data_IF_215009801485
#
_entry.id   IF_215009801485
#
_cell.length_a   1.000
_cell.length_b   1.000
_cell.length_c   1.000
_cell.angle_alpha   90.00
_cell.angle_beta   90.00
_cell.angle_gamma   90.00
#
_symmetry.space_group_name_H-M   'P 1'
#
loop_
_entity.id
_entity.type
_entity.pdbx_description
1 polymer ?
#
# COMPACT_ATOMS: atom_id res chain seq x y z
N UNK A 1 6.68 -11.46 8.70
CA UNK A 1 8.35 -11.31 8.80
C UNK A 1 9.04 -10.13 8.67
N UNK A 2 9.76 -9.99 8.77
CA UNK A 2 11.22 -9.21 8.15
C UNK A 2 11.89 -9.59 7.38
N UNK A 3 12.67 -9.28 6.37
CA UNK A 3 13.75 -10.16 5.85
C UNK A 3 14.61 -8.82 4.98
N UNK A 4 15.91 -8.77 5.41
CA UNK A 4 16.72 -7.93 4.56
C UNK A 4 17.22 -8.29 3.14
N UNK A 5 17.22 -6.98 2.47
CA UNK A 5 17.42 -7.18 1.00
C UNK A 5 18.67 -6.63 0.64
N UNK A 6 20.05 -7.18 0.24
CA UNK A 6 20.63 -6.70 -0.52
C UNK A 6 20.30 -5.60 -2.17
N UNK A 7 20.30 -4.79 -2.18
CA UNK A 7 20.14 -4.00 -3.77
C UNK A 7 21.26 -3.29 -3.98
N UNK A 8 21.63 -3.06 -5.37
CA UNK A 8 22.79 -2.40 -5.96
C UNK A 8 21.71 -0.81 -5.68
N UNK A 9 23.23 -0.18 -5.71
CA UNK A 9 23.11 1.00 -6.31
C UNK A 9 21.58 1.67 -7.48
N UNK A 10 21.91 0.79 -8.78
CA UNK A 10 20.98 1.34 -9.74
C UNK A 10 19.46 0.76 -9.42
N UNK A 11 19.34 -0.17 -9.11
CA UNK A 11 18.15 -0.75 -7.87
C UNK A 11 17.42 0.07 -6.62
N UNK A 12 18.38 0.57 -6.12
CA UNK A 12 18.10 1.68 -5.26
C UNK A 12 17.32 2.92 -5.50
N UNK A 13 18.29 3.26 -6.63
CA UNK A 13 17.81 4.74 -7.42
C UNK A 13 16.16 4.25 -8.60
N UNK A 14 16.21 3.12 -8.51
CA UNK A 14 14.79 2.86 -9.00
C UNK A 14 13.62 2.77 -8.08
N UNK A 15 14.13 2.57 -7.20
CA UNK A 15 13.37 2.24 -5.89
C UNK A 15 13.09 3.55 -5.49
N UNK A 16 13.76 4.39 -5.38
CA UNK A 16 13.54 6.02 -4.83
C UNK A 16 12.80 7.00 -5.81
N UNK A 17 13.04 6.72 -7.11
CA UNK A 17 11.99 7.26 -8.42
C UNK A 17 10.34 6.58 -8.07
N UNK A 18 10.40 5.96 -8.03
CA UNK A 18 9.17 4.97 -7.73
C UNK A 18 8.43 5.41 -6.80
N UNK A 19 9.12 5.25 -5.10
CA UNK A 19 8.80 5.68 -4.12
C UNK A 19 8.26 7.40 -4.02
N UNK A 20 8.92 8.06 -4.72
CA UNK A 20 8.41 9.35 -5.18
C UNK A 20 7.42 9.72 -5.83
N UNK A 21 6.78 8.67 -6.76
CA UNK A 21 6.08 8.98 -8.11
C UNK A 21 4.89 8.71 -7.24
N UNK A 22 4.90 7.39 -6.11
CA UNK A 22 3.88 6.76 -5.89
C UNK A 22 3.35 7.13 -4.38
N UNK A 23 4.56 7.85 -3.46
CA UNK A 23 4.32 7.77 -2.28
C UNK A 23 4.44 6.61 -1.37
N UNK A 24 4.64 5.14 -2.45
CA UNK A 24 4.68 3.90 -1.58
C UNK A 24 6.22 3.77 -0.97
N UNK A 25 6.04 3.55 0.42
CA UNK A 25 7.93 2.85 0.92
C UNK A 25 7.90 2.20 0.34
N UNK A 26 9.92 1.66 0.09
CA UNK A 26 10.35 1.12 -0.74
C UNK A 26 10.10 -0.32 -0.31
N UNK A 27 9.39 -0.60 0.79
CA UNK A 27 9.25 -1.99 1.35
C UNK A 27 7.61 -2.34 0.66
N UNK A 28 6.81 -1.52 0.52
CA UNK A 28 5.86 -1.83 -0.59
C UNK A 28 5.70 -2.26 -2.17
N UNK A 29 6.91 -1.14 -2.60
CA UNK A 29 7.14 -1.21 -3.90
C UNK A 29 7.84 -2.91 -4.22
N UNK A 30 8.80 -3.37 -3.15
CA UNK A 30 8.82 -4.51 -3.27
C UNK A 30 8.05 -5.44 -3.08
N UNK A 31 7.34 -5.83 -2.50
CA UNK A 31 6.48 -6.42 -2.13
C UNK A 31 5.30 -6.77 -3.48
N UNK A 32 4.90 -5.46 -3.89
CA UNK A 32 4.38 -5.25 -5.28
C UNK A 32 5.42 -6.39 -6.86
N UNK A 33 6.66 -5.74 -6.61
CA UNK A 33 7.64 -5.98 -7.59
C UNK A 33 7.46 -7.89 -7.23
N UNK A 34 7.42 -8.57 -5.94
CA UNK A 34 7.59 -9.72 -5.66
C UNK A 34 6.03 -10.12 -6.04
N UNK A 35 5.16 -9.66 -5.45
CA UNK A 35 4.11 -10.44 -6.09
C UNK A 35 3.69 -10.49 -7.85
N UNK A 36 4.04 -9.36 -8.16
CA UNK A 36 3.92 -9.29 -9.53
C UNK A 36 4.91 -10.57 -10.50
N UNK A 37 5.79 -10.82 -10.03
CA UNK A 37 6.92 -11.43 -10.49
C UNK A 37 6.76 -12.79 -9.64
N UNK A 38 6.15 -13.12 -8.51
CA UNK A 38 6.09 -14.73 -8.02
C UNK A 38 4.59 -14.97 -8.02
N UNK A 39 3.53 -13.99 -8.01
CA UNK A 39 2.55 -14.27 -7.08
C UNK A 39 1.72 -14.74 -8.15
N UNK A 40 0.83 -16.28 -7.96
CA UNK A 40 0.04 -17.15 -8.25
C UNK A 40 -0.78 -17.32 -8.56
N UNK A 41 -1.72 -15.69 -8.04
CA UNK A 41 -2.84 -15.86 -7.79
C UNK A 41 -3.44 -15.32 -9.62
N UNK A 42 -3.96 -16.23 -10.53
CA UNK A 42 -4.78 -16.23 -12.05
C UNK A 42 -5.48 -14.78 -11.63
N UNK A 43 -6.05 -14.51 -12.97
CA UNK A 43 -7.20 -13.54 -13.03
C UNK A 43 -8.17 -13.61 -12.12
N UNK A 44 -8.45 -15.49 -12.27
CA UNK A 44 -9.77 -15.38 -11.96
C UNK A 44 -9.90 -15.50 -10.27
N UNK A 45 -8.72 -15.75 -9.46
CA UNK A 45 -8.58 -15.71 -8.01
C UNK A 45 -8.58 -14.79 -7.63
N UNK A 46 -8.10 -13.40 -8.01
CA UNK A 46 -7.92 -11.73 -7.65
C UNK A 46 -9.66 -11.70 -8.59
N UNK A 47 -10.70 -11.75 -9.06
CA UNK A 47 -11.48 -11.87 -9.14
C UNK A 47 -12.08 -12.09 -7.75
N UNK A 48 -12.38 -13.47 -7.68
CA UNK A 48 -12.57 -13.93 -6.80
C UNK A 48 -12.94 -13.06 -5.48
N UNK A 49 -11.29 -13.21 -5.63
CA UNK A 49 -11.13 -12.33 -3.99
C UNK A 49 -11.96 -10.93 -4.39
N UNK A 50 -12.12 -10.21 -4.92
CA UNK A 50 -12.40 -8.96 -4.81
C UNK A 50 -13.99 -9.40 -4.78
N UNK A 51 -15.23 -10.05 -5.23
CA UNK A 51 -16.61 -10.26 -5.23
C UNK A 51 -16.50 -10.87 -4.10
N UNK A 52 -15.32 -11.64 -3.19
CA UNK A 52 -15.96 -12.27 -2.00
C UNK A 52 -16.11 -10.73 -0.96
N UNK A 53 -14.98 -9.75 -1.38
CA UNK A 53 -14.89 -7.93 -0.84
C UNK A 53 -16.07 -7.64 -0.67
N UNK A 54 -17.09 -7.87 -1.81
CA UNK A 54 -17.73 -7.13 -2.19
C UNK A 54 -19.16 -6.82 -1.09
N UNK A 55 -19.19 -5.82 -0.56
CA UNK A 55 -19.73 -5.30 0.77
C UNK A 55 -19.42 -5.53 1.97
N UNK A 56 -18.03 -5.46 2.17
CA UNK A 56 -17.27 -6.09 3.56
C UNK A 56 -17.38 -4.46 4.45
N UNK A 57 -18.02 -3.31 3.51
CA UNK A 57 -18.15 -2.18 4.07
C UNK A 57 -19.64 -2.28 4.46
N UNK A 58 -20.99 -2.71 4.52
CA UNK A 58 -22.04 -2.59 4.79
C UNK A 58 -21.88 -3.45 6.09
N UNK A 59 -22.78 -1.89 6.57
CA UNK A 59 -23.32 -2.34 8.23
C UNK A 59 -22.33 -2.07 9.43
N UNK A 60 -21.27 -1.19 8.45
CA UNK A 60 -20.13 -0.71 9.19
C UNK A 60 -20.73 1.08 10.03
N UNK A 61 -20.73 1.15 11.60
CA UNK A 61 -21.27 2.71 12.23
C UNK A 61 -20.13 3.76 11.30
N UNK A 62 -19.04 3.53 10.94
CA UNK A 62 -18.27 4.24 10.37
C UNK A 62 -18.04 4.29 9.05
N UNK A 63 -17.75 5.64 8.27
CA UNK A 63 -17.18 5.79 7.28
C UNK A 63 -15.66 5.46 6.82
N UNK A 64 -15.66 4.89 5.22
CA UNK A 64 -14.22 4.88 4.80
C UNK A 64 -13.45 5.99 5.31
N UNK A 65 -13.55 7.22 5.49
CA UNK A 65 -12.48 8.18 5.67
C UNK A 65 -12.25 7.92 7.24
N UNK A 66 -13.34 7.89 8.25
CA UNK A 66 -12.47 7.45 9.49
C UNK A 66 -11.84 6.75 9.75
N UNK A 67 -12.36 5.19 9.22
CA UNK A 67 -11.34 4.61 8.65
C UNK A 67 -9.84 4.57 8.97
N UNK A 68 -9.62 5.32 7.86
CA UNK A 68 -8.46 5.86 7.27
C UNK A 68 -7.80 6.61 8.00
N UNK A 69 -8.43 7.61 8.82
CA UNK A 69 -7.89 8.78 10.00
C UNK A 69 -7.40 7.62 10.87
N UNK A 70 -8.68 6.91 11.59
CA UNK A 70 -8.21 5.89 12.56
C UNK A 70 -6.89 5.04 12.61
N UNK A 71 -6.41 4.59 11.12
CA UNK A 71 -5.13 3.74 10.74
C UNK A 71 -3.91 4.84 10.67
N UNK A 72 -4.32 6.20 9.99
CA UNK A 72 -2.95 6.76 9.86
C UNK A 72 -2.49 7.79 10.78
N UNK A 73 -3.74 7.57 11.79
CA UNK A 73 -3.22 8.65 13.26
C UNK A 73 -3.05 9.73 13.00
N UNK A 74 -1.85 10.03 14.00
CA UNK A 74 -1.61 11.66 14.02
C UNK A 74 -1.00 12.52 12.48
N UNK A 75 -0.79 11.18 11.32
CA UNK A 75 0.06 11.60 9.82
C UNK A 75 -0.97 12.93 8.93
N UNK A 76 -2.44 12.64 9.39
CA UNK A 76 -3.23 13.69 9.07
C UNK A 76 -3.09 15.47 9.92
N UNK A 77 -2.74 14.96 11.05
CA UNK A 77 -2.16 16.60 11.69
C UNK A 77 -0.80 16.90 11.42
N UNK A 78 0.07 15.66 11.47
CA UNK A 78 1.28 16.09 10.70
C UNK A 78 1.33 16.76 9.67
N UNK A 79 0.44 16.55 8.38
CA UNK A 79 0.23 16.89 6.98
C UNK A 79 -0.11 18.32 7.31
N UNK A 80 -1.05 18.54 8.27
CA UNK A 80 -2.12 19.61 7.94
C UNK A 80 -0.63 20.98 9.27
N UNK A 81 0.32 20.33 9.82
CA UNK A 81 1.25 21.16 10.17
C UNK A 81 2.41 21.44 9.25
N UNK A 82 2.37 20.91 8.01
CA UNK A 82 3.26 21.11 6.69
C UNK A 82 2.35 21.86 6.09
N UNK A 83 1.44 22.28 5.68
CA UNK A 83 0.66 22.59 4.53
C UNK A 83 0.30 21.89 3.89
N UNK A 84 0.54 20.51 3.83
CA UNK A 84 0.38 19.74 3.21
C UNK A 84 -0.96 18.49 3.08
N UNK A 85 -2.10 18.83 3.76
CA UNK A 85 -3.16 18.28 3.97
C UNK A 85 -4.17 19.49 3.11
#
# INVERSE_FOLDING_TARGET
MRTQVTLGKEELELLDRAAKASGASRSELIRRAIHRAYGTGSKQERLAALDHSRGSWRGRDFTGTEYVDAIRGDLNERLARLGLA
#
